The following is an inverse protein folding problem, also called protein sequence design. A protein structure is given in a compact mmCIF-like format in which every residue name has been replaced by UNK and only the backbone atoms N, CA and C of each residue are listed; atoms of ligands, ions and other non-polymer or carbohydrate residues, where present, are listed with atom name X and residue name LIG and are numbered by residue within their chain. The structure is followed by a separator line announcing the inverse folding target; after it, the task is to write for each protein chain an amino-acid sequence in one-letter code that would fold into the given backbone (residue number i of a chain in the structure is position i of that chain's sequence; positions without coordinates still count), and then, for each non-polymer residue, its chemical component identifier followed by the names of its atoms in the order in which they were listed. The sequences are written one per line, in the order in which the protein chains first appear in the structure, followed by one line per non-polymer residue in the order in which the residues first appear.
data_IF_824922748280
#
_entry.id   IF_824922748280
#
_cell.length_a   1.000
_cell.length_b   1.000
_cell.length_c   1.000
_cell.angle_alpha   90.00
_cell.angle_beta   90.00
_cell.angle_gamma   90.00
#
_symmetry.space_group_name_H-M   'P 1'
#
loop_
_entity.id
_entity.type
_entity.pdbx_description
1 polymer ?
#
# COMPACT_ATOMS: atom_id res chain seq x y z
N UNK A 1 -11.16 9.72 -5.67
CA UNK A 1 -10.44 9.17 -4.48
C UNK A 1 -9.20 7.72 -5.09
N UNK A 2 -7.99 8.84 -4.69
CA UNK A 2 -6.62 8.25 -5.22
C UNK A 2 -6.21 6.70 -4.93
N UNK A 3 -7.10 6.62 -3.79
CA UNK A 3 -6.69 5.33 -2.78
C UNK A 3 -7.36 4.10 -3.55
N UNK A 4 -8.41 4.57 -4.14
CA UNK A 4 -9.30 3.45 -4.28
C UNK A 4 -9.05 2.64 -5.78
N UNK A 5 -8.19 3.81 -6.44
CA UNK A 5 -7.47 3.10 -7.81
C UNK A 5 -6.63 2.80 -7.18
N UNK A 6 -5.43 2.76 -6.87
CA UNK A 6 -4.12 2.31 -6.38
C UNK A 6 -4.77 0.90 -5.90
N UNK A 7 -5.87 0.34 -4.91
CA UNK A 7 -6.70 -0.55 -4.29
C UNK A 7 -7.25 -1.76 -5.23
N UNK A 8 -7.80 -0.89 -6.43
CA UNK A 8 -8.01 -1.72 -7.33
C UNK A 8 -7.00 -2.52 -8.65
N UNK A 9 -6.15 -1.32 -8.49
CA UNK A 9 -4.90 -2.04 -9.63
C UNK A 9 -4.21 -3.23 -9.14
N UNK A 10 -4.08 -3.30 -7.82
CA UNK A 10 -3.70 -4.03 -6.78
C UNK A 10 -3.79 -4.88 -6.56
N UNK A 11 -5.28 -5.24 -6.64
CA UNK A 11 -6.79 -6.38 -6.52
C UNK A 11 -6.49 -6.26 -5.50
N UNK A 12 -6.25 -5.75 -4.02
CA UNK A 12 -6.71 -5.52 -2.83
C UNK A 12 -8.07 -5.21 -2.21
N UNK A 13 -8.74 -4.38 -3.01
CA UNK A 13 -9.99 -3.98 -2.96
C UNK A 13 -11.22 -5.22 -2.69
N UNK A 14 -10.79 -6.00 -3.94
CA UNK A 14 -11.55 -7.43 -3.50
C UNK A 14 -11.30 -8.62 -2.92
N UNK A 15 -9.31 -8.15 -2.15
CA UNK A 15 -9.02 -9.28 -1.19
C UNK A 15 -9.60 -8.80 0.29
N UNK A 16 -9.85 -7.87 0.41
CA UNK A 16 -9.76 -7.08 1.42
C UNK A 16 -10.75 -6.41 2.14
N UNK A 17 -11.60 -6.36 1.25
CA UNK A 17 -13.03 -5.60 1.95
C UNK A 17 -14.23 -6.71 1.81
N UNK A 18 -14.87 -6.38 2.48
CA UNK A 18 -16.14 -6.96 2.35
C UNK A 18 -17.12 -6.37 1.77
N UNK A 19 -18.32 -7.15 1.33
CA UNK A 19 -18.92 -6.35 0.30
C UNK A 19 -19.86 -5.06 0.97
N UNK A 20 -19.99 -5.23 2.02
CA UNK A 20 -19.97 -3.80 3.15
C UNK A 20 -19.76 -3.04 3.64
N UNK A 21 -18.18 -3.13 3.18
CA UNK A 21 -17.09 -2.20 3.11
C UNK A 21 -16.92 -0.99 2.11
N UNK A 22 -17.04 -2.29 1.01
CA UNK A 22 -17.04 -1.96 -0.89
C UNK A 22 -18.50 -1.11 -0.56
N UNK A 23 -19.81 -1.23 -0.59
CA UNK A 23 -20.92 -0.58 -0.66
C UNK A 23 -20.99 0.79 0.13
N UNK A 24 -20.17 1.08 1.34
CA UNK A 24 -20.11 1.97 2.12
C UNK A 24 -19.19 2.99 1.39
N UNK A 25 -18.46 2.73 0.81
CA UNK A 25 -17.29 3.53 0.21
C UNK A 25 -17.56 3.75 -1.08
N UNK A 26 -18.54 3.15 -1.84
CA UNK A 26 -19.15 3.12 -2.86
C UNK A 26 -19.87 4.55 -3.28
N UNK A 27 -21.36 4.29 -2.19
CA UNK A 27 -21.94 5.29 -1.49
C UNK A 27 -21.59 6.20 -1.09
N UNK A 28 -20.57 6.65 -0.68
CA UNK A 28 -19.91 7.43 0.11
C UNK A 28 -18.86 8.43 -0.79
N UNK A 29 -18.94 8.27 -2.31
CA UNK A 29 -18.12 8.73 -3.12
C UNK A 29 -18.95 9.13 -4.67
N UNK A 30 -20.78 8.52 -4.17
CA UNK A 30 -21.73 8.62 -4.95
C UNK A 30 -22.14 10.12 -4.38
N UNK A 31 -23.02 9.64 -3.08
CA UNK A 31 -23.71 10.45 -2.41
C UNK A 31 -22.85 11.35 -1.50
N UNK A 32 -21.87 11.81 -1.16
CA UNK A 32 -21.62 12.36 -0.32
C UNK A 32 -20.14 13.46 -0.88
N UNK A 33 -20.32 14.68 -1.26
CA UNK A 33 -19.25 15.73 -0.82
C UNK A 33 -18.25 16.14 -0.10
N UNK A 34 -18.73 15.97 1.13
CA UNK A 34 -18.68 16.43 2.42
C UNK A 34 -18.53 15.12 3.44
N UNK A 35 -18.58 14.51 4.19
CA UNK A 35 -18.50 13.85 5.00
C UNK A 35 -18.49 14.64 6.48
N UNK A 36 -19.77 14.83 6.88
CA UNK A 36 -20.44 15.89 8.16
C UNK A 36 -20.65 14.85 9.27
N UNK A 37 -21.24 13.84 9.36
CA UNK A 37 -21.15 12.69 10.31
C UNK A 37 -19.90 12.52 10.52
N UNK A 38 -19.37 12.53 11.76
CA UNK A 38 -18.34 11.93 12.55
C UNK A 38 -18.35 10.72 12.43
N UNK A 39 -19.70 9.57 12.52
CA UNK A 39 -19.48 8.37 12.43
C UNK A 39 -19.25 7.79 11.36
N UNK A 40 -19.53 8.34 9.99
CA UNK A 40 -19.43 8.34 8.91
C UNK A 40 -17.88 8.08 8.81
N UNK A 41 -17.69 9.20 9.04
CA UNK A 41 -15.90 9.69 8.79
C UNK A 41 -15.32 8.52 9.26
N UNK A 42 -15.59 8.21 10.66
CA UNK A 42 -14.50 6.79 11.00
C UNK A 42 -14.58 6.05 10.77
N UNK A 43 -16.03 5.41 10.16
CA UNK A 43 -16.06 4.10 9.65
C UNK A 43 -15.19 4.02 8.13
N UNK A 44 -15.58 4.84 7.76
CA UNK A 44 -14.49 5.91 5.98
C UNK A 44 -13.35 5.40 6.66
N UNK A 45 -12.76 5.92 7.31
CA UNK A 45 -11.12 6.63 7.79
C UNK A 45 -10.72 4.69 8.27
N UNK A 46 -11.60 3.92 8.98
CA UNK A 46 -11.23 3.11 8.94
C UNK A 46 -10.87 1.72 8.17
N UNK A 47 -12.06 1.85 7.20
CA UNK A 47 -11.85 0.96 5.50
C UNK A 47 -10.38 1.51 4.88
N UNK A 48 -10.40 3.02 4.89
CA UNK A 48 -9.25 3.39 4.41
C UNK A 48 -8.00 2.81 4.89
N UNK A 49 -7.59 2.56 6.53
CA UNK A 49 -6.72 2.36 7.00
C UNK A 49 -6.55 0.99 7.16
N UNK A 50 -7.21 0.17 6.93
CA UNK A 50 -7.58 -1.11 6.76
C UNK A 50 -6.53 -1.59 4.80
N UNK A 51 -7.10 -0.44 4.10
CA UNK A 51 -6.58 -0.76 2.75
C UNK A 51 -5.04 -0.37 2.87
N UNK A 52 -4.75 0.72 3.46
CA UNK A 52 -3.39 1.58 3.42
C UNK A 52 -2.20 0.42 4.00
N UNK A 53 -2.68 -0.42 5.22
CA UNK A 53 -1.86 -1.27 5.86
C UNK A 53 -1.81 -2.61 4.99
N UNK A 54 -2.55 -2.88 4.34
CA UNK A 54 -2.57 -4.30 3.31
C UNK A 54 -2.16 -4.14 1.91
N UNK A 55 -1.72 -2.10 1.28
CA UNK A 55 -1.14 -1.70 0.53
C UNK A 55 0.68 -1.66 0.50
N UNK A 56 0.66 -1.34 1.72
CA UNK A 56 2.09 -1.30 2.23
C UNK A 56 2.72 -2.59 2.35
N UNK A 57 1.71 -3.29 2.95
CA UNK A 57 2.39 -4.71 3.59
C UNK A 57 3.12 -5.65 2.43
N UNK A 58 2.09 -5.14 1.15
CA UNK A 58 2.17 -5.74 -0.01
C UNK A 58 3.38 -5.29 -0.69
N UNK A 59 3.47 -3.78 -0.66
CA UNK A 59 4.69 -3.34 -1.55
C UNK A 59 6.04 -3.45 -0.93
N UNK A 60 6.27 -3.45 0.47
CA UNK A 60 7.44 -3.85 0.90
C UNK A 60 8.04 -5.32 0.83
N UNK A 61 6.47 -6.28 1.15
CA UNK A 61 7.33 -7.61 0.72
C UNK A 61 7.81 -7.86 -0.81
N UNK A 62 7.33 -6.91 -1.98
CA UNK A 62 7.56 -7.67 -3.56
C UNK A 62 8.82 -6.68 -3.76
N UNK A 63 8.46 -5.33 -3.04
CA UNK A 63 10.57 -4.60 -2.95
C UNK A 63 11.48 -5.15 -2.63
N UNK A 64 11.03 -6.23 -1.35
CA UNK A 64 12.09 -6.88 -0.45
C UNK A 64 12.76 -7.83 -1.29
N UNK A 65 11.57 -8.61 -2.05
CA UNK A 65 11.55 -9.85 -2.78
C UNK A 65 12.43 -9.89 -4.24
N UNK A 66 11.79 -8.55 -4.94
CA UNK A 66 13.08 -8.07 -5.98
C UNK A 66 14.48 -7.46 -5.51
N UNK A 67 14.68 -6.64 -4.58
CA UNK A 67 15.91 -6.55 -4.15
C UNK A 67 16.92 -7.55 -3.89
N UNK A 68 16.55 -9.15 -2.99
CA UNK A 68 17.06 -10.02 -3.07
C UNK A 68 17.02 -10.68 -4.30
N UNK A 69 16.53 -11.13 -4.90
CA UNK A 69 16.37 -11.58 -6.41
C UNK A 69 17.59 -11.07 -6.78
N UNK A 70 17.40 -9.72 -7.51
CA UNK A 70 18.74 -8.94 -8.19
C UNK A 70 19.94 -8.95 -7.40
N UNK A 71 20.19 -8.80 -6.06
CA UNK A 71 21.41 -9.07 -5.49
C UNK A 71 22.26 -10.76 -5.85
N UNK A 72 21.30 -11.84 -5.70
CA UNK A 72 21.36 -13.15 -5.40
C UNK A 72 21.81 -13.43 -7.09
N UNK A 73 21.42 -12.68 -7.95
CA UNK A 73 21.23 -12.53 -9.55
C UNK A 73 22.99 -12.09 -10.06
N UNK A 74 23.48 -11.54 -9.05
CA UNK A 74 25.08 -10.78 -8.58
C UNK A 74 25.95 -12.19 -7.83
N UNK A 75 25.44 -13.09 -7.47
CA UNK A 75 26.57 -14.14 -6.81
C UNK A 75 26.53 -13.95 -5.25
N UNK A 76 25.28 -12.45 -4.72
CA UNK A 76 25.71 -12.97 -3.39
C UNK A 76 24.44 -13.76 -3.10
N UNK A 77 24.97 -14.74 -2.16
CA UNK A 77 24.29 -15.90 -2.09
C UNK A 77 23.51 -15.31 -0.27
N UNK A 78 24.10 -14.57 0.18
CA UNK A 78 24.08 -13.53 1.81
C UNK A 78 22.12 -13.30 1.04
N UNK A 79 21.86 -12.59 -0.13
CA UNK A 79 20.96 -12.33 -0.10
C UNK A 79 19.58 -13.13 0.07
N UNK A 80 19.63 -14.14 -0.03
CA UNK A 80 18.09 -14.82 0.16
C UNK A 80 17.54 -14.67 1.44
N UNK A 81 18.50 -14.57 2.30
CA UNK A 81 17.90 -14.15 4.01
C UNK A 81 17.46 -12.77 4.19
N UNK A 82 17.76 -11.63 3.14
CA UNK A 82 17.42 -10.38 3.38
C UNK A 82 16.18 -9.85 3.36
N UNK A 83 15.03 -10.55 3.06
CA UNK A 83 13.54 -10.70 2.97
C UNK A 83 12.80 -10.91 3.99
N UNK A 84 14.07 -11.43 4.79
CA UNK A 84 13.13 -11.62 6.39
C UNK A 84 14.36 -10.73 7.20
N UNK A 85 15.30 -10.12 6.38
CA UNK A 85 16.58 -9.19 7.55
C UNK A 85 15.82 -7.73 8.22
N UNK A 86 15.14 -7.34 9.35
CA UNK A 86 14.43 -6.26 9.93
C UNK A 86 15.25 -5.07 9.65
N UNK A 87 16.52 -4.95 9.20
CA UNK A 87 17.40 -4.09 8.96
C UNK A 87 16.96 -3.70 7.18
N UNK A 88 17.16 -4.54 6.57
CA UNK A 88 16.70 -4.57 5.05
C UNK A 88 15.62 -4.22 5.00
N UNK A 89 14.40 -4.56 5.64
CA UNK A 89 13.04 -4.19 5.53
C UNK A 89 12.68 -3.08 6.11
N UNK A 90 13.69 -2.05 7.05
CA UNK A 90 13.58 -1.03 7.62
C UNK A 90 14.39 -0.41 6.60
N UNK A 91 14.93 -0.27 5.81
CA UNK A 91 15.94 0.43 4.66
C UNK A 91 14.66 0.56 4.06
N UNK A 92 14.32 -0.27 3.59
CA UNK A 92 13.17 0.00 1.87
C UNK A 92 12.12 0.78 2.41
N UNK A 93 11.36 0.14 3.69
CA UNK A 93 10.43 1.18 4.76
C UNK A 93 10.47 2.36 4.36
N UNK A 94 12.21 2.30 5.02
CA UNK A 94 12.44 4.30 5.27
C UNK A 94 12.02 5.11 3.77
N UNK A 95 13.07 4.15 2.71
CA UNK A 95 13.24 4.70 1.53
C UNK A 95 11.67 4.74 0.71
N UNK A 96 10.82 3.95 1.01
CA UNK A 96 9.42 4.16 0.65
C UNK A 96 8.73 5.18 0.92
N UNK A 97 8.84 5.69 2.50
CA UNK A 97 8.21 6.84 3.02
C UNK A 97 8.86 8.11 2.05
N UNK A 98 10.51 8.06 2.07
CA UNK A 98 10.98 9.42 1.46
C UNK A 98 10.42 9.93 -0.04
N UNK A 99 10.57 8.57 -0.60
CA UNK A 99 9.82 8.67 -2.26
C UNK A 99 8.33 9.29 -2.04
N UNK A 100 7.59 8.92 -0.73
CA UNK A 100 6.51 9.84 -0.54
C UNK A 100 6.14 11.14 -0.88
N UNK A 101 7.52 12.11 -0.47
CA UNK A 101 7.29 13.28 -0.30
C UNK A 101 7.99 14.02 -1.62
N UNK A 102 7.86 13.20 -3.01
CA UNK A 102 8.34 14.10 -4.23
C UNK A 102 7.42 13.45 -5.27
N UNK A 103 6.71 14.61 -5.49
CA UNK A 103 6.35 15.29 -6.52
C UNK A 103 7.63 15.42 -7.70
N UNK A 104 8.10 14.42 -8.25
CA UNK A 104 9.87 14.63 -9.05
C UNK A 104 9.43 13.58 -10.16
N UNK A 105 9.04 13.67 -11.28
CA UNK A 105 9.08 13.05 -12.29
C UNK A 105 10.11 11.89 -12.74
N UNK A 106 9.18 11.22 -13.18
CA UNK A 106 10.31 10.28 -13.99
C UNK A 106 9.98 10.29 -15.32
N UNK A 107 10.99 11.33 -15.78
CA UNK A 107 11.05 11.16 -17.33
C UNK A 107 12.09 11.73 -17.71
N UNK A 108 13.52 11.09 -18.34
CA UNK A 108 14.68 11.36 -18.69
C UNK A 108 15.77 10.55 -17.61
#
# INVERSE_FOLDING_TARGET
MKIKTRALRRRVWFKVLSRVERGIVDLTIRCVEKIRSPILARVVLDIVRKLLKNLESKFLENVNKAGSAIALGWGNISASSWKHDSGFIRFHGINAVNSRDFSVCWVA
#
